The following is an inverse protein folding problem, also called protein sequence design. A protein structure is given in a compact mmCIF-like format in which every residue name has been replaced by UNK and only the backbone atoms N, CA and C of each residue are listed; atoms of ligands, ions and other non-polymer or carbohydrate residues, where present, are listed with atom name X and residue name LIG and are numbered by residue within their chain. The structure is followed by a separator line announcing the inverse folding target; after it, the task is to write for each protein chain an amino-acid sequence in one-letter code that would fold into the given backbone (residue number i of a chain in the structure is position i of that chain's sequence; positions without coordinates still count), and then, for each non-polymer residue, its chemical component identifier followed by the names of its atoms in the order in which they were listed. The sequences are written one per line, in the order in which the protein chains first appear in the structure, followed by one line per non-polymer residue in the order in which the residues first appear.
data_IF_180963415406
#
_entry.id   IF_180963415406
#
_cell.length_a   1.000
_cell.length_b   1.000
_cell.length_c   1.000
_cell.angle_alpha   90.00
_cell.angle_beta   90.00
_cell.angle_gamma   90.00
#
_symmetry.space_group_name_H-M   'P 1'
#
loop_
_entity.id
_entity.type
_entity.pdbx_description
1 polymer ?
#
# COMPACT_ATOMS: atom_id res chain seq x y z
N UNK A 1 40.64 12.37 -36.27
CA UNK A 1 40.15 13.60 -35.35
C UNK A 1 38.63 13.59 -35.97
N UNK A 2 37.51 13.96 -35.83
CA UNK A 2 36.22 14.41 -35.84
C UNK A 2 36.66 15.39 -37.24
N UNK A 3 36.15 15.61 -38.75
CA UNK A 3 35.98 16.79 -39.48
C UNK A 3 34.86 17.77 -39.31
N UNK A 4 33.85 16.85 -38.35
CA UNK A 4 32.33 18.21 -38.10
C UNK A 4 32.85 18.11 -36.77
N UNK A 5 32.85 19.05 -36.11
CA UNK A 5 32.00 19.80 -34.98
C UNK A 5 30.71 20.36 -34.73
N UNK A 6 30.02 19.52 -33.96
CA UNK A 6 28.91 19.83 -33.32
C UNK A 6 28.80 21.63 -32.54
N UNK A 7 28.15 22.07 -33.49
CA UNK A 7 27.73 23.65 -33.21
C UNK A 7 26.82 23.91 -32.05
N UNK A 8 25.72 23.41 -32.22
CA UNK A 8 24.42 23.42 -31.33
C UNK A 8 23.45 22.13 -31.24
N UNK A 9 22.73 21.97 -30.23
CA UNK A 9 21.96 20.60 -29.65
C UNK A 9 20.84 21.39 -28.98
N UNK A 10 19.40 21.30 -29.92
CA UNK A 10 18.46 21.65 -29.18
C UNK A 10 17.50 20.57 -29.07
N UNK A 11 16.62 20.06 -28.14
CA UNK A 11 15.86 19.12 -27.76
C UNK A 11 14.81 19.00 -27.31
N UNK A 12 13.79 18.91 -28.31
CA UNK A 12 12.25 19.50 -28.37
C UNK A 12 11.62 17.91 -27.95
N UNK A 13 10.72 17.84 -27.04
CA UNK A 13 9.24 16.87 -26.68
C UNK A 13 8.17 16.95 -27.43
N UNK A 14 7.67 16.20 -28.91
CA UNK A 14 6.78 16.06 -29.91
C UNK A 14 5.16 15.17 -29.08
N UNK A 15 4.85 14.91 -29.91
CA UNK A 15 3.35 14.09 -29.61
C UNK A 15 3.82 12.98 -30.70
N UNK A 16 3.15 12.26 -29.39
CA UNK A 16 3.58 10.32 -29.69
C UNK A 16 4.79 9.96 -29.07
N UNK A 17 5.85 10.12 -27.31
CA UNK A 17 6.44 10.10 -27.01
C UNK A 17 7.87 10.05 -27.90
N UNK A 18 7.94 11.76 -28.51
CA UNK A 18 9.26 11.16 -29.50
C UNK A 18 9.78 12.49 -29.22
N UNK A 19 11.16 12.17 -28.53
CA UNK A 19 12.55 13.51 -28.54
C UNK A 19 13.06 13.87 -30.35
N UNK A 20 13.09 14.70 -30.23
CA UNK A 20 13.45 15.36 -31.61
C UNK A 20 14.38 16.19 -31.39
N UNK A 21 16.13 15.63 -31.60
CA UNK A 21 16.81 16.82 -31.05
C UNK A 21 17.55 17.16 -32.78
N UNK A 22 17.42 18.36 -32.91
CA UNK A 22 18.35 19.52 -33.80
C UNK A 22 19.26 19.77 -33.70
N UNK A 23 20.39 19.47 -34.13
CA UNK A 23 21.57 19.28 -34.39
C UNK A 23 22.26 20.35 -35.46
N UNK A 24 22.84 21.34 -35.48
CA UNK A 24 23.94 21.89 -35.85
C UNK A 24 25.43 21.16 -36.23
N UNK A 25 25.85 21.28 -36.99
CA UNK A 25 27.18 21.20 -37.60
C UNK A 25 27.84 22.05 -38.01
N UNK A 26 29.51 22.16 -37.69
CA UNK A 26 30.59 22.65 -38.59
C UNK A 26 30.69 21.81 -39.32
N UNK A 27 31.22 21.82 -40.56
CA UNK A 27 32.22 20.93 -41.57
C UNK A 27 33.22 21.66 -42.65
N UNK A 28 34.10 21.31 -43.26
CA UNK A 28 34.84 21.89 -44.36
C UNK A 28 33.95 22.34 -45.19
N UNK A 29 34.24 23.41 -45.85
CA UNK A 29 33.76 23.66 -47.48
C UNK A 29 34.15 22.90 -48.43
N UNK A 30 35.62 21.95 -48.46
CA UNK A 30 36.47 21.55 -49.32
C UNK A 30 36.98 20.96 -48.22
N UNK A 31 36.95 19.38 -48.23
CA UNK A 31 37.52 18.63 -47.48
C UNK A 31 39.00 18.17 -47.75
N UNK A 32 39.71 18.46 -48.92
CA UNK A 32 41.06 18.34 -49.44
C UNK A 32 41.66 19.79 -48.99
N UNK A 33 41.13 20.69 -48.47
CA UNK A 33 41.57 22.06 -48.22
C UNK A 33 40.68 22.12 -46.46
N UNK A 34 41.21 21.56 -45.55
CA UNK A 34 39.84 22.01 -44.40
C UNK A 34 39.76 23.29 -43.54
N UNK A 35 40.63 24.12 -43.83
CA UNK A 35 40.96 25.96 -43.29
C UNK A 35 40.47 26.42 -44.37
N UNK A 36 40.03 26.18 -45.62
CA UNK A 36 39.21 27.01 -46.88
C UNK A 36 38.14 27.25 -46.71
N UNK A 37 37.43 27.83 -45.36
CA UNK A 37 36.17 27.68 -44.90
C UNK A 37 34.84 26.93 -44.57
N UNK A 38 34.23 26.79 -43.65
CA UNK A 38 33.10 25.65 -43.86
C UNK A 38 31.94 26.31 -43.79
N UNK A 39 30.76 24.97 -43.46
CA UNK A 39 29.46 25.56 -43.63
C UNK A 39 28.64 24.83 -42.79
N UNK A 40 27.64 25.12 -42.29
CA UNK A 40 26.98 24.92 -41.64
C UNK A 40 25.66 23.43 -42.01
N UNK A 41 26.00 23.14 -41.29
CA UNK A 41 25.26 21.38 -41.74
C UNK A 41 23.85 21.62 -40.68
N UNK A 42 22.52 21.15 -41.07
CA UNK A 42 21.78 20.87 -40.20
C UNK A 42 21.06 19.42 -40.27
N UNK A 43 20.96 18.86 -39.11
CA UNK A 43 20.24 17.22 -38.87
C UNK A 43 19.59 17.32 -37.59
N UNK A 44 18.64 16.35 -37.92
CA UNK A 44 17.19 15.91 -37.02
C UNK A 44 17.20 14.70 -36.84
N UNK A 45 17.59 14.35 -35.20
CA UNK A 45 17.52 12.42 -34.68
C UNK A 45 15.61 13.11 -34.06
N UNK A 46 15.31 11.63 -34.69
CA UNK A 46 14.23 11.53 -33.24
C UNK A 46 14.19 10.22 -33.32
N UNK A 47 13.82 10.09 -31.41
CA UNK A 47 14.00 8.98 -30.91
C UNK A 47 12.66 8.73 -29.56
N UNK A 48 12.25 7.55 -29.72
CA UNK A 48 11.10 7.23 -28.90
C UNK A 48 11.72 7.99 -27.25
N UNK A 49 11.01 8.70 -26.84
CA UNK A 49 11.36 9.19 -25.70
C UNK A 49 10.24 8.47 -24.33
N UNK A 50 10.82 7.43 -23.60
CA UNK A 50 10.05 6.70 -22.12
C UNK A 50 10.41 7.22 -21.16
N UNK A 51 9.13 7.37 -20.36
CA UNK A 51 9.88 8.11 -18.89
C UNK A 51 9.73 6.64 -18.49
N UNK A 52 11.60 6.69 -17.89
CA UNK A 52 11.86 5.18 -16.94
C UNK A 52 10.83 5.48 -15.62
N UNK A 53 10.37 3.96 -15.68
CA UNK A 53 9.92 3.49 -14.95
C UNK A 53 10.37 2.61 -14.05
N UNK A 54 10.28 3.43 -12.72
CA UNK A 54 11.30 2.39 -11.04
C UNK A 54 10.24 2.23 -10.66
N UNK A 55 10.39 0.71 -10.29
CA UNK A 55 9.79 0.06 -8.90
C UNK A 55 10.65 -0.57 -8.48
N UNK A 56 10.22 -0.16 -6.41
CA UNK A 56 11.48 -0.13 -5.44
C UNK A 56 10.34 -1.13 -4.92
N UNK A 57 11.35 -2.17 -4.76
CA UNK A 57 10.93 -2.99 -3.30
C UNK A 57 11.01 -2.63 -1.64
N UNK A 58 10.40 -1.94 -0.83
CA UNK A 58 10.58 -1.03 -0.52
C UNK A 58 11.56 -2.33 0.85
N UNK A 59 12.29 -1.15 1.76
CA UNK A 59 13.21 -1.71 2.96
C UNK A 59 12.52 -3.12 3.48
N UNK A 60 12.90 -4.02 3.67
CA UNK A 60 12.11 -5.37 4.44
C UNK A 60 11.16 -6.22 3.67
N UNK A 61 10.79 -5.69 2.26
CA UNK A 61 10.31 -6.28 1.08
C UNK A 61 10.96 -7.22 -0.02
N UNK A 62 10.33 -8.01 -0.34
CA UNK A 62 10.62 -8.24 -1.95
C UNK A 62 12.40 -8.61 -1.87
N UNK A 63 12.85 -8.37 -2.67
CA UNK A 63 14.65 -8.40 -2.80
C UNK A 63 15.61 -7.40 -1.93
N UNK A 64 14.40 -6.81 -1.15
CA UNK A 64 15.15 -5.41 -0.64
C UNK A 64 15.54 -5.78 0.99
N UNK A 65 16.14 -7.33 1.00
CA UNK A 65 16.58 -7.88 2.38
C UNK A 65 15.32 -7.76 3.19
N UNK A 66 14.83 -9.16 2.52
CA UNK A 66 13.05 -9.45 2.89
C UNK A 66 13.17 -9.79 4.75
N UNK A 67 12.18 -9.46 5.34
CA UNK A 67 11.88 -9.20 6.60
C UNK A 67 11.08 -10.27 6.76
N UNK A 68 11.76 -11.52 7.92
CA UNK A 68 11.19 -13.24 7.55
C UNK A 68 11.40 -13.09 9.85
N UNK A 69 11.19 -14.58 10.17
CA UNK A 69 11.66 -14.66 11.45
C UNK A 69 12.84 -15.18 11.38
N UNK A 70 13.13 -15.92 10.50
CA UNK A 70 14.19 -16.61 10.50
C UNK A 70 15.43 -15.45 10.23
N UNK A 71 15.30 -14.35 9.32
CA UNK A 71 16.07 -13.37 9.11
C UNK A 71 16.31 -11.94 10.24
N UNK A 72 15.27 -11.85 11.18
CA UNK A 72 14.37 -10.91 12.51
C UNK A 72 15.75 -12.07 13.89
N UNK A 73 15.52 -13.24 13.30
CA UNK A 73 16.64 -13.94 14.55
C UNK A 73 18.26 -13.73 14.15
N UNK A 74 18.34 -13.19 13.22
CA UNK A 74 19.81 -13.02 12.89
C UNK A 74 20.07 -11.57 13.57
N UNK A 75 19.04 -10.38 14.08
CA UNK A 75 19.23 -9.57 14.56
C UNK A 75 19.79 -9.53 16.17
N UNK A 76 19.23 -10.58 16.83
CA UNK A 76 19.68 -11.09 18.03
C UNK A 76 18.26 -11.60 19.04
N UNK A 77 17.86 -10.55 20.10
CA UNK A 77 16.73 -10.83 21.40
C UNK A 77 15.53 -10.34 20.58
N UNK A 78 14.39 -10.77 20.97
CA UNK A 78 12.95 -9.87 20.60
C UNK A 78 12.98 -8.14 20.74
N UNK A 79 14.12 -8.07 22.16
CA UNK A 79 14.17 -6.30 22.34
C UNK A 79 15.05 -5.80 20.75
N UNK A 80 16.06 -6.16 20.68
CA UNK A 80 17.29 -6.05 19.52
C UNK A 80 16.68 -6.14 18.09
N UNK A 81 15.15 -7.28 17.71
CA UNK A 81 14.47 -7.25 16.72
C UNK A 81 13.58 -6.20 16.71
N UNK A 82 12.99 -5.76 17.54
CA UNK A 82 12.14 -4.50 17.40
C UNK A 82 12.86 -3.39 17.38
N UNK A 83 13.68 -2.82 18.25
CA UNK A 83 14.86 -1.98 17.59
C UNK A 83 15.35 -1.77 16.21
N UNK A 84 15.68 -3.04 15.73
CA UNK A 84 15.60 -3.21 13.85
C UNK A 84 14.26 -2.61 13.54
N UNK A 85 13.14 -3.15 13.45
CA UNK A 85 11.96 -2.85 13.01
C UNK A 85 11.37 -1.82 13.07
N UNK A 86 11.72 -0.84 13.64
CA UNK A 86 11.12 0.86 14.46
C UNK A 86 12.39 1.12 12.85
N UNK A 87 13.02 0.85 12.47
CA UNK A 87 13.40 1.42 10.47
C UNK A 87 12.69 1.19 9.33
N UNK A 88 11.68 0.13 9.67
CA UNK A 88 10.66 -0.23 8.08
C UNK A 88 9.64 0.76 8.05
N UNK A 89 9.32 1.77 8.71
CA UNK A 89 8.35 3.09 8.73
C UNK A 89 8.60 3.67 7.62
N UNK A 90 7.43 4.55 6.95
CA UNK A 90 7.44 5.52 6.07
C UNK A 90 8.55 6.56 6.13
N UNK A 91 8.93 7.01 6.86
CA UNK A 91 9.65 8.01 7.34
C UNK A 91 11.48 7.96 6.96
N UNK A 92 11.16 6.39 7.14
CA UNK A 92 13.20 5.70 6.54
C UNK A 92 12.63 5.00 5.10
N UNK A 93 11.66 4.65 4.40
CA UNK A 93 11.15 4.28 3.02
C UNK A 93 11.46 5.40 2.36
N UNK A 94 11.29 6.42 2.85
CA UNK A 94 10.90 7.85 1.91
C UNK A 94 12.43 8.40 1.81
N UNK A 95 13.43 8.07 2.84
CA UNK A 95 14.55 8.55 2.68
C UNK A 95 15.59 7.64 1.99
N UNK A 96 15.16 6.56 1.85
CA UNK A 96 15.58 5.68 0.43
C UNK A 96 15.39 5.99 -0.92
N UNK A 97 14.13 6.61 -0.80
CA UNK A 97 13.74 6.62 -1.99
C UNK A 97 14.25 8.43 -2.62
N UNK A 98 13.90 9.33 -1.03
CA UNK A 98 15.02 10.65 -1.99
C UNK A 98 17.09 10.15 -2.15
N UNK A 99 17.44 9.16 -1.45
CA UNK A 99 19.07 9.21 -1.65
C UNK A 99 18.90 8.49 -3.11
N UNK A 100 18.09 6.58 -3.51
CA UNK A 100 17.96 6.35 -4.79
C UNK A 100 17.65 7.86 -5.53
N UNK A 101 16.89 8.65 -5.56
CA UNK A 101 16.74 10.17 -6.62
C UNK A 101 17.88 10.75 -6.64
N UNK A 102 18.74 11.16 -6.07
CA UNK A 102 19.38 12.08 -6.00
C UNK A 102 20.67 11.02 -6.42
N UNK A 103 21.02 9.91 -6.44
CA UNK A 103 22.09 9.00 -7.02
C UNK A 103 21.72 8.88 -8.25
N UNK A 104 20.43 8.54 -8.73
CA UNK A 104 20.06 8.29 -10.07
C UNK A 104 20.05 9.50 -11.01
N UNK A 105 19.87 10.70 -10.40
CA UNK A 105 19.80 12.12 -11.22
C UNK A 105 20.94 13.02 -10.98
N UNK A 106 22.20 12.53 -9.98
CA UNK A 106 23.34 13.12 -9.83
C UNK A 106 23.99 13.96 -11.41
N UNK A 107 23.90 12.80 -12.22
CA UNK A 107 24.38 13.90 -13.66
C UNK A 107 23.39 14.36 -14.27
N UNK A 108 21.94 14.85 -13.97
CA UNK A 108 21.14 15.44 -14.98
C UNK A 108 21.10 16.62 -14.48
N UNK A 109 20.68 17.49 -15.58
CA UNK A 109 20.93 18.93 -15.20
C UNK A 109 19.75 18.98 -14.28
N UNK A 110 20.06 20.16 -13.39
CA UNK A 110 19.21 20.54 -12.05
C UNK A 110 17.81 20.32 -12.25
N UNK A 111 17.03 21.25 -13.73
CA UNK A 111 15.50 21.29 -13.67
C UNK A 111 15.10 19.75 -13.89
N UNK A 112 16.07 18.97 -14.70
CA UNK A 112 15.88 17.42 -14.55
C UNK A 112 16.04 16.13 -13.58
N UNK A 113 16.00 16.52 -12.44
CA UNK A 113 16.27 16.14 -11.37
C UNK A 113 14.82 15.38 -10.19
N UNK A 114 14.42 16.20 -10.33
CA UNK A 114 12.51 15.95 -9.71
C UNK A 114 11.75 14.67 -10.63
N UNK A 115 11.00 14.01 -9.71
CA UNK A 115 10.47 12.53 -10.27
C UNK A 115 9.25 12.96 -10.02
N UNK A 116 8.73 12.28 -10.68
CA UNK A 116 6.73 11.41 -10.65
C UNK A 116 6.71 10.54 -9.47
N UNK A 117 5.70 10.75 -8.49
CA UNK A 117 5.76 9.25 -7.48
C UNK A 117 4.34 8.94 -7.86
N UNK A 118 4.16 7.53 -7.68
CA UNK A 118 2.83 7.03 -7.50
C UNK A 118 2.92 6.04 -6.40
N UNK A 119 1.95 6.06 -5.47
CA UNK A 119 1.68 5.30 -4.25
C UNK A 119 0.46 4.67 -4.12
N UNK A 120 -0.55 3.26 -3.85
CA UNK A 120 -1.47 2.98 -3.05
C UNK A 120 -1.37 2.36 -2.11
N UNK A 121 -2.43 2.56 -1.37
CA UNK A 121 -2.57 2.05 -0.20
C UNK A 121 -1.60 2.80 0.77
N UNK A 122 -0.64 1.72 1.75
CA UNK A 122 0.31 2.30 2.33
C UNK A 122 1.46 3.22 1.53
N UNK A 123 1.73 2.76 0.52
CA UNK A 123 2.48 3.34 -0.61
C UNK A 123 1.85 4.77 -1.10
N UNK A 124 0.77 4.92 -1.03
CA UNK A 124 -0.12 6.70 -0.63
C UNK A 124 0.96 7.44 0.57
N UNK A 125 0.60 6.53 1.47
CA UNK A 125 0.97 7.23 3.09
C UNK A 125 2.28 7.32 2.99
N UNK A 126 3.20 6.60 2.31
CA UNK A 126 4.71 6.92 2.16
C UNK A 126 4.81 8.24 1.27
N UNK A 127 3.80 8.41 -0.17
CA UNK A 127 3.88 9.38 -1.01
C UNK A 127 3.67 11.06 -0.68
N UNK A 128 2.43 11.19 0.70
CA UNK A 128 2.22 12.17 1.21
C UNK A 128 3.23 11.90 2.57
N UNK A 129 4.24 11.70 3.06
CA UNK A 129 5.21 11.19 3.92
C UNK A 129 6.58 12.11 3.27
N UNK A 130 6.67 11.52 1.64
CA UNK A 130 7.24 12.24 0.58
C UNK A 130 7.59 13.72 0.47
N UNK A 131 6.18 14.18 0.22
CA UNK A 131 5.44 15.47 -0.24
C UNK A 131 5.72 16.32 1.30
N UNK A 132 5.60 15.92 2.23
CA UNK A 132 6.38 16.46 3.64
C UNK A 132 7.68 16.70 4.06
N UNK A 133 8.08 15.98 3.60
CA UNK A 133 9.55 15.86 4.21
C UNK A 133 10.73 16.55 3.02
N UNK A 134 10.41 16.16 1.57
CA UNK A 134 11.06 16.46 0.42
C UNK A 134 10.54 16.82 -0.69
N UNK A 135 9.83 17.62 -0.85
CA UNK A 135 9.01 18.18 -2.06
C UNK A 135 9.85 18.78 -3.02
N UNK A 136 11.13 19.45 -2.71
CA UNK A 136 12.18 19.44 -3.48
C UNK A 136 12.32 18.78 -4.63
N UNK A 137 12.04 16.95 -3.94
CA UNK A 137 12.82 15.94 -5.15
C UNK A 137 11.32 15.84 -5.93
N UNK A 138 10.29 16.28 -6.14
CA UNK A 138 9.15 16.01 -6.54
C UNK A 138 8.64 16.58 -7.52
N UNK A 139 8.26 16.26 -8.52
CA UNK A 139 7.39 16.84 -10.28
C UNK A 139 5.95 16.81 -9.78
N UNK A 140 5.34 15.69 -9.23
CA UNK A 140 3.99 15.57 -8.99
C UNK A 140 3.91 14.35 -8.45
N UNK A 141 2.75 13.96 -7.45
CA UNK A 141 2.15 12.98 -6.61
C UNK A 141 1.22 12.52 -7.25
N UNK A 142 0.64 10.54 -7.46
CA UNK A 142 -0.41 10.39 -7.60
C UNK A 142 -0.84 9.20 -6.46
N UNK A 143 -1.58 9.34 -5.78
CA UNK A 143 -2.06 8.45 -4.65
C UNK A 143 -3.61 7.51 -5.02
N UNK A 144 -3.48 6.35 -4.96
CA UNK A 144 -4.41 5.62 -5.15
C UNK A 144 -5.06 5.33 -3.67
N UNK A 145 -6.43 5.38 -2.98
CA UNK A 145 -6.75 4.51 -1.75
C UNK A 145 -5.96 4.74 -0.66
N UNK A 146 -5.11 5.88 -0.38
CA UNK A 146 -3.72 5.77 -0.19
C UNK A 146 -3.48 7.84 0.48
N UNK A 147 -4.58 8.46 0.99
CA UNK A 147 -4.29 9.41 1.73
C UNK A 147 -4.40 8.79 2.95
N UNK A 148 -3.43 9.20 4.33
CA UNK A 148 -3.03 8.73 5.42
C UNK A 148 -4.16 9.58 6.06
N UNK A 149 -4.34 9.37 7.42
CA UNK A 149 -5.07 9.92 8.30
C UNK A 149 -3.89 11.02 9.03
N UNK A 150 -4.22 11.79 8.90
CA UNK A 150 -3.15 12.78 9.45
C UNK A 150 -3.11 12.73 11.11
N UNK A 151 -3.31 11.79 11.81
CA UNK A 151 -3.17 11.77 13.33
C UNK A 151 -2.25 11.34 14.19
N UNK A 152 -2.01 11.47 15.41
CA UNK A 152 -0.93 10.83 16.42
C UNK A 152 -0.77 9.55 17.10
N UNK A 153 -2.30 8.67 16.63
CA UNK A 153 -2.31 7.80 17.57
C UNK A 153 -3.22 6.88 16.65
N UNK A 154 -3.53 5.05 16.52
CA UNK A 154 -4.34 4.71 15.67
C UNK A 154 -5.64 4.50 16.25
N UNK A 155 -5.90 4.94 17.63
CA UNK A 155 -7.62 4.25 17.94
C UNK A 155 -8.59 5.15 17.39
N UNK A 156 -8.39 6.58 17.08
CA UNK A 156 -9.51 7.12 15.90
C UNK A 156 -9.78 6.65 14.89
N UNK A 157 -8.21 6.47 14.37
CA UNK A 157 -8.54 5.56 12.63
C UNK A 157 -9.30 4.25 13.06
N UNK A 158 -9.34 3.03 14.14
CA UNK A 158 -9.41 2.15 14.17
C UNK A 158 -11.26 2.15 14.46
N UNK A 159 -11.49 3.28 15.39
CA UNK A 159 -13.12 3.40 15.77
C UNK A 159 -13.96 3.98 14.39
N UNK A 160 -13.19 4.34 13.18
CA UNK A 160 -13.67 4.54 12.70
C UNK A 160 -14.15 3.25 11.44
N UNK A 161 -13.14 2.80 11.07
CA UNK A 161 -12.57 1.74 10.56
C UNK A 161 -13.40 0.33 11.18
N UNK A 162 -13.95 0.52 12.45
CA UNK A 162 -14.45 -0.61 13.31
C UNK A 162 -16.20 -0.63 12.19
N UNK A 163 -16.53 0.90 12.27
CA UNK A 163 -17.87 1.22 11.49
C UNK A 163 -17.83 1.08 10.41
N UNK A 164 -16.47 1.26 9.31
CA UNK A 164 -16.82 0.88 8.02
C UNK A 164 -16.95 -0.74 7.87
N UNK A 165 -16.17 -1.50 9.02
CA UNK A 165 -16.77 -2.88 9.13
C UNK A 165 -17.74 -3.85 9.36
N UNK A 166 -18.31 -2.96 10.02
CA UNK A 166 -19.38 -3.18 10.14
C UNK A 166 -20.83 -2.86 9.18
N UNK A 167 -20.63 -2.11 8.62
CA UNK A 167 -21.38 -2.04 7.03
C UNK A 167 -20.95 -2.98 5.89
N UNK A 168 -19.53 -3.07 6.12
CA UNK A 168 -19.28 -4.26 5.26
C UNK A 168 -19.62 -5.82 5.28
N UNK A 169 -19.59 -6.15 6.81
CA UNK A 169 -21.00 -7.25 7.17
C UNK A 169 -21.92 -7.68 6.74
N UNK A 170 -23.01 -6.18 7.11
CA UNK A 170 -24.10 -6.11 7.13
C UNK A 170 -24.37 -6.53 5.48
N UNK A 171 -24.12 -6.24 4.35
CA UNK A 171 -23.51 -5.78 3.01
C UNK A 171 -23.64 -7.63 2.58
N UNK A 172 -22.25 -8.15 3.42
CA UNK A 172 -22.43 -9.15 3.34
C UNK A 172 -23.14 -10.26 3.76
N UNK A 173 -23.62 -10.10 4.68
CA UNK A 173 -24.91 -10.86 5.10
C UNK A 173 -26.12 -10.60 4.13
N UNK A 174 -26.50 -9.36 3.76
CA UNK A 174 -27.34 -9.36 2.78
C UNK A 174 -27.40 -9.83 1.62
N UNK A 175 -26.40 -10.13 0.98
CA UNK A 175 -25.74 -10.97 -0.40
C UNK A 175 -25.89 -12.09 0.03
N UNK A 176 -25.68 -12.57 1.32
CA UNK A 176 -25.41 -14.36 1.11
C UNK A 176 -26.35 -14.44 2.72
N UNK A 177 -27.47 -14.25 2.49
CA UNK A 177 -28.15 -14.84 4.07
C UNK A 177 -27.89 -15.88 4.61
N UNK A 178 -27.60 -16.74 4.19
CA UNK A 178 -27.33 -18.34 4.11
C UNK A 178 -26.33 -18.68 5.20
N UNK A 179 -25.09 -18.05 4.79
CA UNK A 179 -23.86 -17.65 5.51
C UNK A 179 -24.50 -16.83 6.91
N UNK A 180 -24.99 -16.66 7.18
CA UNK A 180 -25.43 -16.62 8.91
C UNK A 180 -25.13 -17.91 9.34
N UNK A 181 -25.99 -18.90 8.97
CA UNK A 181 -25.48 -20.05 9.52
C UNK A 181 -24.41 -20.87 9.33
N UNK A 182 -23.94 -20.79 7.86
CA UNK A 182 -22.47 -21.34 7.67
C UNK A 182 -21.71 -20.98 8.56
N UNK A 183 -20.99 -19.60 8.84
CA UNK A 183 -20.32 -19.38 9.48
C UNK A 183 -20.22 -19.52 11.17
N UNK A 184 -21.86 -19.36 11.69
CA UNK A 184 -22.14 -20.59 13.13
C UNK A 184 -21.62 -21.86 13.25
N UNK A 185 -22.00 -22.50 12.46
CA UNK A 185 -21.64 -23.94 12.31
C UNK A 185 -19.81 -24.10 11.94
N UNK A 186 -19.39 -23.50 10.85
CA UNK A 186 -17.93 -23.52 10.99
C UNK A 186 -17.00 -22.98 12.25
N UNK A 187 -17.62 -22.10 12.77
CA UNK A 187 -17.25 -21.50 13.85
C UNK A 187 -17.25 -22.78 14.72
N UNK A 188 -18.37 -22.81 15.27
CA UNK A 188 -18.69 -24.05 16.11
C UNK A 188 -17.45 -25.05 16.24
N UNK A 189 -17.30 -25.62 15.10
CA UNK A 189 -16.80 -27.01 14.67
C UNK A 189 -15.16 -26.50 14.95
N UNK A 190 -14.56 -25.23 14.82
CA UNK A 190 -13.07 -24.93 15.09
C UNK A 190 -13.24 -24.63 16.30
N UNK A 191 -14.00 -24.65 17.17
CA UNK A 191 -13.94 -23.91 18.83
C UNK A 191 -13.94 -25.45 19.59
N UNK A 192 -14.64 -26.73 19.07
CA UNK A 192 -14.82 -28.08 19.29
C UNK A 192 -13.37 -28.51 19.09
N UNK A 193 -12.81 -28.81 18.05
CA UNK A 193 -11.59 -29.40 16.94
C UNK A 193 -10.53 -28.56 16.89
N UNK A 194 -9.36 -28.89 16.94
CA UNK A 194 -7.94 -28.42 16.58
C UNK A 194 -7.75 -28.87 14.86
N UNK A 195 -8.41 -27.39 13.91
CA UNK A 195 -7.94 -28.15 12.56
C UNK A 195 -6.49 -27.64 12.20
N UNK A 196 -5.93 -28.51 11.69
CA UNK A 196 -4.05 -28.12 11.54
C UNK A 196 -3.88 -27.63 10.03
N UNK A 197 -3.69 -26.58 9.23
CA UNK A 197 -3.13 -26.21 8.11
C UNK A 197 -2.13 -26.79 7.72
N UNK A 198 -2.07 -26.98 6.20
CA UNK A 198 -0.88 -27.79 5.80
C UNK A 198 0.72 -27.03 5.77
N UNK A 199 0.68 -25.58 6.31
CA UNK A 199 1.93 -24.65 7.00
C UNK A 199 2.30 -25.07 8.72
N UNK A 200 1.71 -26.20 9.39
CA UNK A 200 1.47 -26.74 10.66
C UNK A 200 0.87 -25.34 11.80
N UNK A 201 -0.15 -24.28 10.93
CA UNK A 201 -0.43 -23.34 11.71
C UNK A 201 -1.98 -24.05 12.26
N UNK A 202 -2.55 -23.32 12.88
CA UNK A 202 -3.64 -23.87 13.53
C UNK A 202 -5.13 -22.62 12.64
N UNK A 203 -6.12 -23.23 12.12
CA UNK A 203 -6.99 -22.56 12.30
C UNK A 203 -8.02 -22.63 13.02
N UNK A 204 -8.32 -21.46 13.57
CA UNK A 204 -8.99 -21.15 14.80
C UNK A 204 -10.38 -20.36 14.33
N UNK A 205 -11.02 -20.28 15.32
CA UNK A 205 -12.37 -19.83 15.37
C UNK A 205 -11.79 -17.86 14.64
N UNK A 206 -10.64 -17.82 15.57
CA UNK A 206 -10.70 -15.80 15.50
C UNK A 206 -9.82 -15.94 14.11
N UNK A 207 -8.82 -16.81 13.69
CA UNK A 207 -8.42 -16.37 12.50
C UNK A 207 -9.63 -16.51 11.20
N UNK A 208 -10.26 -17.30 11.29
CA UNK A 208 -11.49 -17.52 10.49
C UNK A 208 -12.52 -16.21 10.32
N UNK A 209 -12.54 -15.72 11.45
CA UNK A 209 -13.32 -13.99 11.05
C UNK A 209 -12.43 -13.34 10.47
N UNK A 210 -10.83 -13.38 10.69
CA UNK A 210 -10.39 -12.87 9.67
C UNK A 210 -10.72 -12.86 8.50
N UNK A 211 -11.49 -13.66 7.66
CA UNK A 211 -11.27 -13.46 6.19
C UNK A 211 -12.14 -12.57 6.07
N UNK A 212 -12.67 -11.72 6.96
CA UNK A 212 -13.04 -10.24 6.36
C UNK A 212 -12.34 -9.32 5.71
N UNK A 213 -11.03 -9.71 6.09
CA UNK A 213 -9.98 -8.86 5.28
C UNK A 213 -10.22 -8.44 3.76
N UNK A 214 -10.88 -9.72 3.54
CA UNK A 214 -11.29 -9.28 2.04
C UNK A 214 -12.69 -8.46 1.24
N UNK A 215 -13.23 -7.97 2.43
CA UNK A 215 -14.52 -7.49 2.32
C UNK A 215 -13.91 -6.02 1.74
N UNK A 216 -13.29 -5.80 1.59
CA UNK A 216 -13.09 -4.17 0.84
C UNK A 216 -12.10 -4.10 0.06
N UNK A 217 -11.93 -5.43 -1.14
CA UNK A 217 -11.87 -5.82 -2.82
C UNK A 217 -13.22 -5.43 -3.25
N UNK A 218 -12.84 -5.49 -4.51
CA UNK A 218 -13.60 -6.22 -5.99
C UNK A 218 -13.88 -7.65 -5.99
N UNK A 219 -14.92 -7.98 -5.45
CA UNK A 219 -15.79 -9.04 -5.76
C UNK A 219 -15.19 -10.25 -4.15
N UNK A 220 -14.42 -9.39 -3.49
CA UNK A 220 -13.77 -10.19 -2.24
C UNK A 220 -14.84 -10.70 -1.01
N UNK A 221 -16.36 -10.23 -1.03
CA UNK A 221 -17.11 -10.93 -0.46
C UNK A 221 -17.66 -12.20 -1.07
N UNK A 222 -17.86 -11.95 -1.99
CA UNK A 222 -17.92 -13.48 -3.14
C UNK A 222 -16.87 -14.57 -3.21
N UNK A 223 -15.52 -14.18 -3.23
CA UNK A 223 -14.60 -14.97 -2.19
C UNK A 223 -14.62 -15.44 -0.78
N UNK A 224 -15.16 -14.50 0.22
CA UNK A 224 -15.34 -14.92 1.38
C UNK A 224 -16.47 -16.06 1.30
N UNK A 225 -17.42 -16.16 0.78
CA UNK A 225 -18.94 -16.70 0.46
C UNK A 225 -18.28 -18.31 0.23
N UNK A 226 -17.63 -18.15 -1.27
CA UNK A 226 -17.09 -19.15 -1.90
C UNK A 226 -16.14 -20.19 -1.01
N UNK A 227 -15.43 -19.39 0.26
CA UNK A 227 -14.98 -20.03 1.39
C UNK A 227 -15.77 -20.86 2.42
N UNK A 228 -17.03 -20.40 2.53
CA UNK A 228 -17.83 -20.37 3.60
C UNK A 228 -19.03 -21.30 3.20
N UNK A 229 -18.96 -21.25 1.63
CA UNK A 229 -19.37 -22.41 1.30
C UNK A 229 -18.98 -23.94 1.28
N UNK A 230 -17.52 -23.35 0.67
CA UNK A 230 -16.99 -24.55 0.52
C UNK A 230 -15.91 -25.66 1.57
N UNK A 231 -16.16 -24.94 2.68
CA UNK A 231 -16.49 -25.32 4.06
C UNK A 231 -17.63 -25.96 4.59
N UNK A 232 -18.45 -25.41 4.62
CA UNK A 232 -20.05 -26.17 4.78
C UNK A 232 -20.18 -27.00 4.03
N UNK A 233 -20.18 -27.76 3.08
CA UNK A 233 -20.29 -28.44 2.28
C UNK A 233 -19.38 -29.50 2.20
N UNK A 234 -17.68 -29.75 2.87
CA UNK A 234 -16.95 -30.68 2.89
C UNK A 234 -17.33 -30.64 4.57
N UNK A 235 -17.89 -30.43 5.62
CA UNK A 235 -18.27 -30.43 6.83
C UNK A 235 -19.91 -31.27 6.62
N UNK A 236 -20.63 -30.97 5.55
CA UNK A 236 -22.43 -31.58 5.42
C UNK A 236 -21.12 -33.09 4.58
N UNK A 237 -20.80 -33.50 3.94
CA UNK A 237 -20.34 -34.51 3.08
C UNK A 237 -19.77 -35.46 3.85
N UNK A 238 -18.35 -34.48 4.31
CA UNK A 238 -17.38 -35.91 5.31
C UNK A 238 -17.41 -35.49 6.29
N UNK A 239 -17.98 -34.74 7.09
CA UNK A 239 -17.73 -34.46 8.50
C UNK A 239 -16.09 -33.65 8.92
N UNK A 240 -15.69 -33.37 8.08
CA UNK A 240 -14.17 -32.90 8.48
C UNK A 240 -13.99 -31.85 6.66
N UNK A 241 -13.34 -31.02 7.04
CA UNK A 241 -12.40 -30.05 5.83
C UNK A 241 -11.76 -31.15 5.22
N UNK A 242 -11.75 -30.84 3.78
CA UNK A 242 -11.02 -31.30 2.78
C UNK A 242 -9.38 -30.99 2.35
N UNK A 243 -8.28 -31.66 2.22
CA UNK A 243 -7.40 -31.00 1.66
C UNK A 243 -7.47 -29.74 0.93
N UNK A 244 -7.97 -29.64 0.42
CA UNK A 244 -8.04 -28.80 -0.71
C UNK A 244 -8.35 -27.44 -0.09
N UNK A 245 -9.55 -27.52 0.57
CA UNK A 245 -9.89 -26.39 1.44
C UNK A 245 -8.96 -26.36 2.53
N UNK A 246 -8.35 -26.53 3.32
CA UNK A 246 -7.28 -26.45 4.04
C UNK A 246 -6.30 -25.95 3.29
N UNK A 247 -5.88 -26.08 2.15
CA UNK A 247 -4.81 -25.19 1.50
C UNK A 247 -5.43 -23.83 0.99
N UNK A 248 -6.84 -23.74 0.84
CA UNK A 248 -7.04 -22.57 0.77
C UNK A 248 -7.21 -21.47 2.03
N UNK A 249 -7.42 -22.42 2.80
CA UNK A 249 -7.56 -21.26 4.04
C UNK A 249 -6.70 -20.89 4.98
N UNK A 250 -5.37 -21.93 4.69
CA UNK A 250 -3.75 -21.63 4.73
C UNK A 250 -2.91 -20.50 3.99
N UNK A 251 -3.07 -20.41 2.97
CA UNK A 251 -2.93 -19.35 1.86
C UNK A 251 -3.79 -17.98 1.71
N UNK A 252 -4.87 -17.95 1.77
CA UNK A 252 -5.98 -17.11 1.96
C UNK A 252 -5.40 -15.58 2.43
N UNK A 253 -4.81 -15.76 3.87
CA UNK A 253 -4.48 -14.60 4.29
C UNK A 253 -2.56 -14.68 4.48
N UNK A 254 -2.50 -13.54 4.23
CA UNK A 254 -0.98 -12.81 4.03
C UNK A 254 0.26 -12.98 4.59
N UNK A 255 -0.10 -13.20 6.20
CA UNK A 255 0.36 -12.57 6.96
C UNK A 255 1.89 -13.68 7.81
N UNK A 256 1.70 -14.82 6.92
CA UNK A 256 3.45 -15.63 7.43
C UNK A 256 4.03 -15.08 6.55
N UNK A 257 4.06 -14.66 4.75
CA UNK A 257 4.74 -14.52 3.66
C UNK A 257 4.69 -12.73 3.53
N UNK A 258 4.13 -11.73 5.10
CA UNK A 258 4.20 -10.54 5.07
C UNK A 258 4.42 -9.95 6.27
N UNK A 259 5.47 -10.79 7.34
CA UNK A 259 5.18 -10.26 8.85
C UNK A 259 5.29 -8.32 9.17
N UNK A 260 6.10 -8.42 8.35
CA UNK A 260 5.83 -6.21 8.30
C UNK A 260 4.81 -5.81 8.58
N UNK A 261 3.92 -6.34 7.28
CA UNK A 261 2.58 -6.53 7.39
C UNK A 261 1.67 -6.53 8.95
N UNK A 262 2.03 -7.10 9.70
CA UNK A 262 1.68 -7.51 11.06
C UNK A 262 2.06 -6.89 12.02
N UNK A 263 3.51 -7.26 12.38
CA UNK A 263 4.45 -6.20 12.59
C UNK A 263 4.48 -4.65 13.33
N UNK A 264 4.31 -4.23 12.21
CA UNK A 264 4.60 -2.62 12.03
C UNK A 264 2.80 -2.01 11.07
N UNK A 265 2.05 -2.76 11.14
CA UNK A 265 0.62 -2.21 11.02
C UNK A 265 0.20 -0.81 11.53
N UNK A 266 0.38 -0.95 13.27
CA UNK A 266 -0.37 -0.09 13.50
C UNK A 266 0.66 0.78 13.84
N UNK A 267 1.82 0.67 13.46
CA UNK A 267 2.60 2.00 13.45
C UNK A 267 2.75 2.96 12.41
N UNK A 268 2.06 2.52 11.46
CA UNK A 268 1.73 3.40 10.68
C UNK A 268 1.01 4.85 10.79
N UNK A 269 -0.15 4.50 12.18
CA UNK A 269 -0.64 5.74 12.93
C UNK A 269 0.17 6.43 13.67
N UNK A 270 1.54 5.92 14.42
CA UNK A 270 1.79 6.46 15.31
C UNK A 270 2.82 7.58 15.38
N UNK A 271 2.89 8.66 15.83
CA UNK A 271 3.50 9.79 15.93
C UNK A 271 3.48 9.92 17.61
N UNK A 272 4.80 10.11 18.07
CA UNK A 272 5.01 10.19 19.79
C UNK A 272 3.86 9.37 20.68
N UNK A 273 3.28 8.43 20.10
CA UNK A 273 2.35 7.64 20.89
C UNK A 273 2.73 5.93 20.82
N UNK A 274 2.85 5.28 21.49
CA UNK A 274 2.00 3.75 21.02
C UNK A 274 0.98 2.86 20.56
N UNK A 275 0.89 2.38 19.64
CA UNK A 275 -0.31 1.64 18.90
C UNK A 275 -1.06 1.12 20.57
N UNK A 276 -0.17 0.22 20.93
CA UNK A 276 -0.51 -0.83 22.48
C UNK A 276 -1.62 -1.47 21.96
N UNK A 277 -1.87 -1.98 20.68
CA UNK A 277 -2.83 -3.06 20.17
C UNK A 277 -4.14 -2.50 20.20
N UNK A 278 -4.11 -1.16 19.28
CA UNK A 278 -5.16 -0.27 19.01
C UNK A 278 -6.52 -1.19 18.33
N UNK A 279 -6.50 -1.73 17.52
CA UNK A 279 -7.35 -2.70 17.00
C UNK A 279 -8.33 -3.37 17.91
N UNK A 280 -7.08 -4.04 18.30
CA UNK A 280 -7.87 -5.15 19.68
C UNK A 280 -8.37 -4.72 20.68
N UNK A 281 -8.11 -2.98 21.12
CA UNK A 281 -8.53 -2.52 21.92
C UNK A 281 -10.45 -1.72 21.85
N UNK A 282 -9.75 -1.33 20.32
CA UNK A 282 -10.95 -0.49 19.66
C UNK A 282 -12.32 -1.54 19.56
N UNK A 283 -11.95 -2.72 18.49
CA UNK A 283 -13.01 -3.89 18.54
C UNK A 283 -13.63 -4.47 19.79
N UNK A 284 -13.57 -4.23 20.38
CA UNK A 284 -13.40 -4.48 21.61
C UNK A 284 -14.77 -4.02 22.06
N UNK A 285 -15.15 -2.78 21.67
CA UNK A 285 -16.15 -1.59 22.27
C UNK A 285 -17.40 -1.75 21.56
N UNK A 286 -17.27 -2.72 20.67
CA UNK A 286 -18.22 -3.43 19.40
C UNK A 286 -18.39 -4.52 19.31
N UNK A 287 -19.62 -4.89 20.50
CA UNK A 287 -20.40 -6.07 20.44
C UNK A 287 -20.66 -7.18 19.32
N UNK A 288 -20.56 -6.60 18.22
CA UNK A 288 -21.11 -7.14 16.85
C UNK A 288 -19.87 -8.26 16.77
N UNK A 289 -18.48 -7.97 17.34
CA UNK A 289 -17.59 -8.47 17.13
C UNK A 289 -17.17 -9.48 18.32
N UNK A 290 -17.91 -9.52 18.94
CA UNK A 290 -18.01 -10.29 20.03
C UNK A 290 -17.74 -11.61 20.08
N UNK A 291 -17.20 -13.07 20.53
CA UNK A 291 -17.81 -14.66 19.95
C UNK A 291 -19.01 -14.57 20.18
N UNK A 292 -19.47 -14.39 21.33
CA UNK A 292 -20.91 -14.46 22.02
C UNK A 292 -21.84 -13.70 21.70
N UNK A 293 -21.36 -12.96 20.62
CA UNK A 293 -22.64 -12.08 19.70
C UNK A 293 -23.69 -13.23 19.29
N UNK A 294 -23.23 -14.03 18.57
CA UNK A 294 -23.94 -15.39 17.87
C UNK A 294 -25.04 -16.09 18.80
N UNK A 295 -24.50 -16.21 19.84
CA UNK A 295 -25.28 -16.90 20.41
C UNK A 295 -26.54 -16.13 21.41
N UNK A 296 -27.05 -14.87 20.68
CA UNK A 296 -27.97 -14.03 20.83
C UNK A 296 -29.24 -13.85 19.79
N UNK A 297 -28.78 -15.02 18.65
CA UNK A 297 -29.64 -14.94 16.86
C UNK A 297 -29.19 -14.29 16.28
N UNK A 298 -28.31 -12.63 16.36
CA UNK A 298 -27.65 -12.36 15.57
C UNK A 298 -26.14 -12.89 14.90
N UNK A 299 -26.15 -12.17 13.48
CA UNK A 299 -24.89 -12.88 13.02
C UNK A 299 -23.41 -12.48 13.33
N UNK A 300 -22.29 -13.51 12.96
CA UNK A 300 -21.30 -13.39 13.50
C UNK A 300 -20.87 -12.17 12.59
N UNK A 301 -19.97 -11.26 13.17
CA UNK A 301 -19.33 -10.38 12.09
C UNK A 301 -17.59 -10.61 12.30
N UNK A 302 -17.40 -10.46 10.71
CA UNK A 302 -15.38 -10.74 10.68
C UNK A 302 -15.17 -9.25 10.64
N UNK A 303 -14.08 -9.30 11.65
CA UNK A 303 -12.61 -8.37 11.74
C UNK A 303 -12.01 -7.43 10.83
N UNK A 304 -12.43 -7.52 9.51
CA UNK A 304 -11.50 -6.82 8.76
C UNK A 304 -9.76 -7.10 8.54
N UNK A 305 -9.08 -5.91 8.46
CA UNK A 305 -7.94 -5.56 7.73
C UNK A 305 -7.32 -4.91 9.32
N UNK A 306 -7.73 -6.09 10.66
CA UNK A 306 -7.02 -5.88 11.71
C UNK A 306 -5.81 -6.51 12.24
N UNK A 307 -5.03 -6.28 13.37
CA UNK A 307 -3.91 -7.08 13.70
C UNK A 307 -4.44 -6.90 15.07
N UNK A 308 -4.08 -8.45 15.66
CA UNK A 308 -4.67 -8.97 17.06
C UNK A 308 -3.35 -10.00 17.57
N UNK A 309 -3.44 -9.63 19.22
CA UNK A 309 -2.38 -10.95 19.70
C UNK A 309 -2.94 -12.31 19.06
N UNK A 310 -3.48 -12.89 18.94
CA UNK A 310 -4.16 -13.84 18.63
C UNK A 310 -3.46 -14.52 17.78
N UNK A 311 -3.05 -13.60 16.81
CA UNK A 311 -2.50 -14.12 14.89
C UNK A 311 -0.98 -14.66 15.45
N UNK A 312 -0.60 -13.85 16.25
CA UNK A 312 0.77 -14.38 16.81
C UNK A 312 1.18 -15.54 17.42
N UNK A 313 -0.24 -16.64 17.63
CA UNK A 313 -0.52 -17.87 18.06
C UNK A 313 -0.81 -19.02 16.66
N UNK A 314 -1.41 -18.40 15.92
CA UNK A 314 -2.37 -19.15 14.87
C UNK A 314 -1.50 -18.94 13.59
N UNK A 315 -0.84 -18.51 13.36
CA UNK A 315 0.43 -17.91 12.09
C UNK A 315 1.42 -18.44 12.86
N UNK A 316 2.16 -19.37 11.86
CA UNK A 316 3.26 -20.56 12.01
C UNK A 316 4.66 -19.05 11.82
N UNK A 317 4.60 -18.66 11.27
CA UNK A 317 5.89 -17.26 11.37
C UNK A 317 5.58 -16.62 12.33
N UNK A 318 4.19 -15.94 12.16
CA UNK A 318 4.12 -14.59 13.82
C UNK A 318 4.99 -15.50 14.85
N UNK A 319 4.02 -16.56 14.74
CA UNK A 319 4.76 -17.18 16.30
C UNK A 319 5.92 -17.10 16.76
N UNK A 320 6.89 -17.14 16.23
CA UNK A 320 8.43 -16.64 16.47
C UNK A 320 8.85 -15.33 16.72
N UNK A 321 7.59 -14.68 16.45
CA UNK A 321 7.51 -13.11 16.33
C UNK A 321 6.37 -12.47 17.90
N UNK A 322 6.44 -13.12 18.30
CA UNK A 322 5.07 -12.86 19.12
C UNK A 322 5.60 -11.36 20.45
N UNK A 323 6.92 -12.13 21.10
CA UNK A 323 7.03 -11.09 22.04
C UNK A 323 8.06 -9.65 21.46
N UNK A 324 8.90 -9.87 20.37
CA UNK A 324 9.15 -8.89 19.22
C UNK A 324 7.57 -7.76 19.10
N UNK A 325 6.32 -8.32 18.86
CA UNK A 325 5.64 -7.72 18.44
C UNK A 325 4.61 -7.01 19.76
N UNK A 326 4.92 -7.61 20.85
CA UNK A 326 4.45 -6.78 22.21
C UNK A 326 5.71 -6.00 22.29
N UNK A 327 6.32 -5.88 22.23
CA UNK A 327 7.76 -4.27 22.40
C UNK A 327 7.19 -3.55 21.91
N UNK A 328 7.17 -4.04 20.43
CA UNK A 328 6.36 -3.05 19.19
C UNK A 328 5.84 -2.12 19.69
N UNK A 329 4.24 -2.94 19.94
CA UNK A 329 3.27 -2.50 20.36
C UNK A 329 3.40 -1.58 21.49
N UNK A 330 4.67 -1.42 22.63
CA UNK A 330 4.57 -0.21 23.51
C UNK A 330 5.36 0.74 23.08
N UNK A 331 6.15 0.97 21.45
CA UNK A 331 6.89 1.85 21.35
C UNK A 331 5.95 3.30 21.55
N UNK A 332 6.79 4.04 22.46
CA UNK A 332 5.91 5.47 22.81
C UNK A 332 6.51 6.63 22.11
N UNK A 333 8.19 6.54 21.66
CA UNK A 333 8.60 7.43 21.06
C UNK A 333 8.84 7.65 19.54
N UNK A 334 7.86 6.99 18.49
CA UNK A 334 7.78 6.82 17.73
C UNK A 334 8.13 8.68 16.82
N UNK A 335 8.79 9.16 15.88
CA UNK A 335 9.11 10.23 14.94
C UNK A 335 7.98 10.63 14.47
N UNK A 336 7.43 11.99 14.09
CA UNK A 336 6.58 12.31 13.47
C UNK A 336 6.70 11.75 11.59
N UNK A 337 5.92 11.57 11.33
CA UNK A 337 5.47 10.82 9.98
C UNK A 337 5.16 12.04 8.87
N UNK A 338 4.12 13.00 9.54
CA UNK A 338 4.37 14.21 8.27
C UNK A 338 4.48 15.52 8.99
N UNK A 339 4.57 16.43 8.22
CA UNK A 339 4.87 17.42 8.61
C UNK A 339 4.03 18.40 8.17
N UNK A 340 2.63 18.53 8.56
CA UNK A 340 1.36 19.52 8.59
C UNK A 340 1.38 20.98 8.01
N UNK A 341 2.79 21.52 8.12
CA UNK A 341 2.86 22.75 8.18
C UNK A 341 3.70 23.00 6.24
N UNK A 342 4.39 22.15 5.81
CA UNK A 342 4.84 21.62 4.84
C UNK A 342 3.90 21.52 4.11
N UNK A 343 2.64 20.76 4.33
CA UNK A 343 1.66 19.93 3.59
C UNK A 343 0.34 21.25 2.80
N UNK A 344 0.19 21.91 4.06
CA UNK A 344 -0.29 22.96 3.79
C UNK A 344 0.03 24.68 2.83
N UNK A 345 1.64 24.52 2.94
CA UNK A 345 2.09 25.44 1.50
C UNK A 345 2.84 24.35 0.39
N UNK A 346 2.32 23.65 0.26
CA UNK A 346 2.87 22.59 -0.49
C UNK A 346 2.65 23.12 -2.22
N UNK A 347 3.68 22.77 -3.38
CA UNK A 347 3.71 23.62 -4.39
C UNK A 347 3.55 22.22 -5.26
N UNK A 348 4.20 21.28 -5.10
CA UNK A 348 3.97 20.29 -5.95
C UNK A 348 2.44 19.49 -6.41
N UNK A 349 1.88 19.50 -7.34
CA UNK A 349 1.08 18.80 -8.10
C UNK A 349 0.93 17.66 -7.52
N UNK A 350 -0.51 17.17 -7.08
CA UNK A 350 -1.06 15.97 -5.87
C UNK A 350 -2.31 15.27 -6.96
N UNK A 351 -2.72 14.76 -7.37
CA UNK A 351 -3.59 13.83 -7.99
C UNK A 351 -4.38 12.39 -7.30
N UNK A 352 -4.94 12.67 -6.36
CA UNK A 352 -5.30 11.45 -5.67
C UNK A 352 -6.70 10.83 -6.09
N UNK A 353 -7.30 9.32 -6.49
CA UNK A 353 -8.20 9.09 -6.40
C UNK A 353 -8.51 8.09 -5.03
N UNK A 354 -9.65 8.32 -4.17
CA UNK A 354 -10.63 8.26 -3.27
C UNK A 354 -11.43 7.54 -3.16
N UNK A 355 -11.96 6.62 -2.52
CA UNK A 355 -12.95 5.40 -3.00
C UNK A 355 -14.19 5.90 -1.79
N UNK A 356 -15.18 5.88 -1.55
CA UNK A 356 -16.17 6.27 -0.39
C UNK A 356 -16.38 5.15 0.14
N UNK A 357 -16.62 3.92 -0.26
CA UNK A 357 -16.75 2.79 0.41
C UNK A 357 -15.69 1.83 0.99
N UNK A 358 -14.23 2.60 0.53
CA UNK A 358 -12.89 2.26 1.00
C UNK A 358 -12.90 2.17 2.61
N UNK A 359 -12.86 0.46 2.61
CA UNK A 359 -13.06 -0.35 4.07
C UNK A 359 -11.70 -0.41 4.85
N UNK A 360 -10.31 0.28 4.28
CA UNK A 360 -8.85 0.10 4.88
C UNK A 360 -8.54 1.35 4.89
N UNK A 361 -8.74 2.22 4.40
CA UNK A 361 -8.31 3.82 4.10
C UNK A 361 -9.91 4.87 4.32
N UNK A 362 -10.28 5.16 5.59
CA UNK A 362 -11.66 6.47 5.98
C UNK A 362 -11.95 7.20 4.87
N UNK A 363 -13.14 7.48 4.33
CA UNK A 363 -13.18 8.24 3.09
C UNK A 363 -12.78 9.57 3.87
N UNK A 364 -13.51 10.18 5.18
CA UNK A 364 -13.60 11.26 6.03
C UNK A 364 -12.23 11.72 6.31
N UNK A 365 -10.94 10.55 6.58
CA UNK A 365 -9.80 10.68 6.67
C UNK A 365 -9.35 11.79 5.79
N UNK A 366 -9.08 10.56 4.52
CA UNK A 366 -8.69 10.72 2.92
C UNK A 366 -9.17 12.10 2.71
N UNK A 367 -10.23 12.76 2.91
CA UNK A 367 -10.74 14.02 2.49
C UNK A 367 -10.01 14.85 3.39
N UNK A 368 -10.13 15.01 4.86
CA UNK A 368 -9.56 16.14 5.22
C UNK A 368 -7.91 16.07 5.19
N UNK A 369 -7.11 14.76 4.72
CA UNK A 369 -5.75 15.07 4.51
C UNK A 369 -6.09 15.47 2.98
N UNK A 370 -6.45 15.25 2.23
CA UNK A 370 -6.16 15.82 0.60
C UNK A 370 -7.02 17.88 1.14
N UNK A 371 -7.53 18.11 1.85
CA UNK A 371 -7.80 19.79 2.34
C UNK A 371 -6.82 19.97 2.64
N UNK A 372 -5.97 19.17 3.55
CA UNK A 372 -4.85 19.86 4.12
C UNK A 372 -3.74 20.00 3.48
N UNK A 373 -3.41 19.39 2.27
CA UNK A 373 -3.06 19.64 1.04
C UNK A 373 -2.96 20.24 -0.15
N UNK A 374 -2.16 21.61 -0.26
CA UNK A 374 -2.04 22.23 -1.08
C UNK A 374 -1.48 21.55 -2.32
N UNK A 375 -2.62 22.45 -3.09
CA UNK A 375 -2.02 21.78 -4.70
C UNK A 375 -2.44 20.51 -4.55
N UNK A 376 -3.62 19.72 -4.40
CA UNK A 376 -4.08 18.50 -4.03
C UNK A 376 -5.80 18.02 -4.80
N UNK A 377 -5.91 17.98 -6.21
CA UNK A 377 -6.85 17.33 -6.63
C UNK A 377 -7.55 16.18 -6.44
N UNK A 378 -8.94 15.81 -6.28
CA UNK A 378 -9.55 14.85 -5.64
C UNK A 378 -10.54 14.02 -7.48
N UNK A 379 -9.91 12.85 -7.45
CA UNK A 379 -11.02 11.71 -8.05
C UNK A 379 -11.65 11.29 -6.86
N UNK A 380 -13.00 11.01 -6.88
CA UNK A 380 -14.01 10.88 -5.65
C UNK A 380 -14.69 9.89 -6.53
N UNK A 381 -15.34 8.72 -5.95
CA UNK A 381 -15.97 7.84 -6.66
C UNK A 381 -16.46 6.70 -5.69
N UNK A 382 -17.34 6.32 -5.73
CA UNK A 382 -18.18 5.07 -5.20
C UNK A 382 -18.43 3.84 -6.32
N UNK A 383 -17.90 3.81 -6.96
CA UNK A 383 -17.98 2.50 -8.12
C UNK A 383 -16.75 1.46 -7.83
N UNK A 384 -15.80 2.39 -7.43
CA UNK A 384 -14.33 1.36 -7.29
C UNK A 384 -14.44 1.46 -5.60
N UNK A 385 -13.31 0.10 -5.43
CA UNK A 385 -12.90 -0.22 -4.27
C UNK A 385 -11.33 0.25 -3.91
N UNK A 386 -10.79 -0.63 -2.68
CA UNK A 386 -9.26 0.00 -2.66
C UNK A 386 -8.00 -0.90 -3.47
N UNK A 387 -8.23 -2.31 -4.28
CA UNK A 387 -7.95 -2.54 -5.15
C UNK A 387 -7.81 -1.95 -6.46
N UNK A 388 -8.31 -1.16 -6.80
CA UNK A 388 -8.62 -0.55 -8.05
C UNK A 388 -7.85 0.03 -9.12
N UNK A 389 -6.50 0.00 -8.49
CA UNK A 389 -5.49 0.18 -9.09
C UNK A 389 -5.08 -1.15 -9.52
N UNK A 390 -5.30 -2.13 -9.18
CA UNK A 390 -4.98 -3.46 -9.64
C UNK A 390 -5.98 -3.83 -10.59
N UNK A 391 -7.44 -3.91 -10.46
CA UNK A 391 -8.54 -4.39 -10.83
C UNK A 391 -8.96 -3.31 -12.02
N UNK A 392 -8.74 -2.08 -12.15
CA UNK A 392 -9.12 -0.95 -12.88
C UNK A 392 -7.92 -0.31 -13.25
N UNK A 393 -6.98 -0.59 -13.34
CA UNK A 393 -5.69 0.35 -13.75
C UNK A 393 -6.09 1.20 -15.11
N UNK A 394 -6.24 0.81 -15.91
CA UNK A 394 -6.82 1.38 -17.16
C UNK A 394 -7.45 2.71 -17.15
N UNK A 395 -9.10 2.65 -16.40
CA UNK A 395 -9.97 3.18 -15.97
C UNK A 395 -9.54 4.47 -14.96
N UNK A 396 -8.58 4.15 -13.98
CA UNK A 396 -8.36 5.13 -13.06
C UNK A 396 -7.34 5.75 -13.15
N UNK A 397 -6.06 5.32 -14.00
CA UNK A 397 -5.35 6.11 -14.25
C UNK A 397 -5.52 7.04 -15.66
N UNK A 398 -6.78 6.58 -16.14
CA UNK A 398 -7.41 7.82 -17.84
C UNK A 398 -7.88 8.64 -16.61
N UNK A 399 -8.50 8.32 -15.46
CA UNK A 399 -9.12 9.52 -14.47
C UNK A 399 -8.05 10.45 -13.96
N UNK A 400 -6.54 9.81 -12.84
CA UNK A 400 -5.69 10.59 -12.72
C UNK A 400 -5.34 11.46 -13.89
N UNK A 401 -4.51 11.39 -14.97
CA UNK A 401 -4.12 11.67 -16.22
C UNK A 401 -5.20 13.01 -16.16
N UNK A 402 -6.40 12.42 -16.39
CA UNK A 402 -7.60 13.62 -16.97
C UNK A 402 -6.93 14.72 -15.66
N UNK A 403 -7.26 14.38 -14.53
CA UNK A 403 -7.11 15.41 -13.36
C UNK A 403 -5.95 16.02 -13.32
N UNK A 404 -4.63 15.99 -13.73
CA UNK A 404 -3.48 16.28 -14.22
C UNK A 404 -3.22 17.28 -15.27
N UNK A 405 -3.80 16.94 -16.64
CA UNK A 405 -4.02 17.15 -18.15
C UNK A 405 -5.13 18.53 -17.59
N UNK A 406 -5.96 17.86 -17.18
CA UNK A 406 -6.86 19.28 -16.80
C UNK A 406 -6.39 20.60 -16.26
N UNK A 407 -6.09 21.36 -17.67
CA UNK A 407 -5.50 22.63 -16.69
C UNK A 407 -6.93 23.63 -16.80
N UNK A 408 -7.51 23.64 -15.52
CA UNK A 408 -8.27 24.58 -15.46
C UNK A 408 -7.99 25.79 -15.02
N UNK A 409 -8.41 27.06 -15.39
CA UNK A 409 -8.30 28.09 -16.09
C UNK A 409 -8.48 29.06 -14.56
#
# INVERSE_FOLDING_TARGET
MSVAKLLERNVHRVSGKLQVSELFFEVPKDYSKPGDGSLRLFARSVERFENPILFLDQRGTGLSSTVTARTLARQGNPAEQAAYLKHFRADSIVRDCEAIRKNLTAEYPEGQRKWSIMGQSFGGFCSVNYLSRFPEGLREVFTCGGLPPLVKQPDEVYQKLCENVIKRNQAYYQKFPEDVKRAKDILKVLEEKRIKLPTDGDMTAARFVQLGFYFGFHGGMDTVHDIVLRCTSDLDQFGFLTRPTLAILDGILPFDNSVLYALIHEACYCQGAASNWSAERMIAKYPQFHRDFPKTGKPLYFTGEMIFRHMYNSFPELKALAETAEILAEVDDWPDLYDEAQLAKNEVPVYSATYVDDMYVHFDYARETASKIKNCKHFITNVWYHDALAGKSDELMKQLFALRDDVID
#
